data_IF_770900808213
#
_entry.id   IF_770900808213
#
_cell.length_a   1.000
_cell.length_b   1.000
_cell.length_c   1.000
_cell.angle_alpha   90.00
_cell.angle_beta   90.00
_cell.angle_gamma   90.00
#
_symmetry.space_group_name_H-M   'P 1'
#
loop_
_entity.id
_entity.type
_entity.pdbx_description
1 polymer ?
#
# COMPACT_ATOMS: atom_id res chain seq x y z
N UNK A 1 14.05 8.60 10.89
CA UNK A 1 14.80 8.75 9.61
C UNK A 1 16.06 8.24 9.43
N UNK A 2 16.52 7.89 8.49
CA UNK A 2 17.66 6.46 8.96
C UNK A 2 19.02 6.95 8.38
N UNK A 3 19.30 8.39 8.18
CA UNK A 3 20.93 8.82 8.59
C UNK A 3 21.20 9.90 9.50
N UNK A 4 22.31 8.79 10.11
CA UNK A 4 22.31 9.63 11.65
C UNK A 4 21.29 8.83 12.93
N UNK A 5 21.01 7.73 13.17
CA UNK A 5 20.21 7.60 13.97
C UNK A 5 20.72 6.38 14.51
N UNK A 6 19.81 6.07 15.78
CA UNK A 6 21.01 4.71 16.37
C UNK A 6 21.41 3.23 15.67
N UNK A 7 20.07 3.30 14.98
CA UNK A 7 19.96 2.08 13.62
C UNK A 7 21.11 1.94 12.51
N UNK A 8 21.74 3.54 12.33
CA UNK A 8 23.10 3.29 11.68
C UNK A 8 24.26 2.93 12.19
N UNK A 9 24.46 3.06 13.67
CA UNK A 9 25.63 2.60 14.84
C UNK A 9 25.65 1.17 14.84
N UNK A 10 24.79 0.27 14.61
CA UNK A 10 24.39 -1.01 14.44
C UNK A 10 23.58 -1.51 15.47
N UNK A 11 22.83 -0.66 15.81
CA UNK A 11 21.61 -1.33 17.19
C UNK A 11 20.52 -1.87 16.24
N UNK A 12 20.50 -2.91 16.97
CA UNK A 12 19.01 -3.81 16.31
C UNK A 12 17.48 -2.99 16.58
N UNK A 13 16.82 -2.83 15.44
CA UNK A 13 15.39 -2.68 15.80
C UNK A 13 15.21 -2.93 16.84
N UNK A 14 15.21 -4.30 17.55
CA UNK A 14 14.15 -4.82 18.95
C UNK A 14 15.05 -3.47 19.88
N UNK A 15 16.22 -3.29 20.01
CA UNK A 15 17.04 -2.66 20.81
C UNK A 15 16.68 -0.97 20.93
N UNK A 16 16.12 -0.91 19.82
CA UNK A 16 15.68 0.06 19.70
C UNK A 16 14.64 1.06 20.03
N UNK A 17 13.53 0.31 19.74
CA UNK A 17 12.09 -0.18 20.20
C UNK A 17 11.91 -0.30 21.36
N UNK A 18 12.59 -1.37 22.43
CA UNK A 18 12.35 -1.31 22.97
C UNK A 18 12.95 -0.16 24.36
N UNK A 19 13.76 0.37 24.01
CA UNK A 19 14.41 1.40 24.44
C UNK A 19 13.31 2.55 24.56
N UNK A 20 12.84 2.49 23.50
CA UNK A 20 11.40 4.01 23.54
C UNK A 20 10.51 3.69 23.98
N UNK A 21 9.90 1.73 24.25
CA UNK A 21 8.80 1.77 25.13
C UNK A 21 9.07 1.75 26.83
N UNK A 22 10.33 1.20 27.13
CA UNK A 22 10.82 1.76 28.25
C UNK A 22 10.38 3.37 28.72
N UNK A 23 10.73 4.51 27.65
CA UNK A 23 10.29 6.03 28.19
C UNK A 23 8.92 6.07 28.74
N UNK A 24 8.15 5.06 28.73
CA UNK A 24 6.62 4.80 28.80
C UNK A 24 5.41 5.76 27.78
N UNK A 25 6.26 5.68 26.75
CA UNK A 25 5.20 6.12 25.51
C UNK A 25 3.99 5.03 25.12
N UNK A 26 2.87 5.40 25.06
CA UNK A 26 1.69 4.89 24.68
C UNK A 26 1.27 4.56 22.92
N UNK A 27 1.85 4.91 22.95
CA UNK A 27 1.69 4.68 20.83
C UNK A 27 3.08 4.75 20.51
N UNK A 28 3.78 4.09 19.47
CA UNK A 28 4.77 4.04 18.37
C UNK A 28 4.17 4.09 16.71
N UNK A 29 4.40 5.34 16.11
CA UNK A 29 4.51 5.08 15.16
C UNK A 29 5.58 4.75 14.05
N UNK A 30 5.82 4.38 13.28
CA UNK A 30 6.97 3.24 12.81
C UNK A 30 6.56 3.50 10.98
N UNK A 31 7.74 3.68 10.25
CA UNK A 31 8.33 3.21 9.35
C UNK A 31 9.31 2.35 9.33
N UNK A 32 9.32 1.67 8.13
CA UNK A 32 10.63 0.81 8.02
C UNK A 32 10.60 -0.25 6.51
N UNK A 33 12.31 -0.03 6.32
CA UNK A 33 12.25 -0.51 4.74
C UNK A 33 12.34 -2.38 4.84
N UNK A 34 11.76 -3.21 5.93
CA UNK A 34 11.68 -4.38 5.89
C UNK A 34 9.87 -4.69 5.88
N UNK A 35 9.53 -5.55 5.03
CA UNK A 35 8.40 -6.10 5.23
C UNK A 35 7.82 -6.64 6.50
N UNK A 36 7.00 -6.69 7.05
CA UNK A 36 6.60 -7.38 8.40
C UNK A 36 6.84 -6.90 9.85
N UNK A 37 7.93 -5.66 9.38
CA UNK A 37 9.32 -5.09 10.64
C UNK A 37 7.62 -4.88 11.92
N UNK A 38 6.44 -3.66 11.38
CA UNK A 38 5.50 -3.28 12.38
C UNK A 38 5.05 -4.45 13.34
N UNK A 39 4.75 -5.48 12.34
CA UNK A 39 4.10 -6.76 13.19
C UNK A 39 5.31 -7.16 14.21
N UNK A 40 6.22 -7.78 13.58
CA UNK A 40 7.14 -7.95 14.80
C UNK A 40 7.63 -7.31 15.90
N UNK A 41 7.44 -5.93 16.07
CA UNK A 41 7.69 -4.64 16.78
C UNK A 41 6.47 -4.94 18.27
N UNK A 42 5.44 -4.76 17.15
CA UNK A 42 4.00 -4.95 17.85
C UNK A 42 3.79 -6.45 19.10
N UNK A 43 5.10 -7.34 19.08
CA UNK A 43 5.04 -8.45 19.99
C UNK A 43 6.23 -8.10 20.37
N UNK A 44 7.09 -7.00 20.57
CA UNK A 44 8.36 -7.02 21.47
C UNK A 44 7.65 -5.47 22.38
N UNK A 45 7.26 -4.80 22.15
CA UNK A 45 6.61 -3.83 23.18
C UNK A 45 4.93 -3.52 23.42
N UNK A 46 4.88 -3.06 24.72
CA UNK A 46 3.66 -3.03 25.34
C UNK A 46 2.93 -1.35 24.91
N UNK A 47 3.93 -0.64 23.84
CA UNK A 47 2.98 0.13 23.44
C UNK A 47 2.22 0.15 22.21
N UNK A 48 1.18 1.06 21.52
CA UNK A 48 0.52 0.28 20.17
C UNK A 48 1.38 0.88 18.91
N UNK A 49 1.41 -0.37 18.36
CA UNK A 49 2.27 0.38 17.54
C UNK A 49 1.39 0.38 16.60
N UNK A 50 1.52 1.74 15.33
CA UNK A 50 1.09 2.01 14.35
C UNK A 50 1.75 2.09 13.29
N UNK A 51 1.79 1.20 11.95
CA UNK A 51 2.04 0.53 10.48
C UNK A 51 2.22 1.98 9.63
N UNK A 52 3.02 2.83 9.55
CA UNK A 52 2.82 4.12 8.67
C UNK A 52 3.85 3.78 7.27
N UNK A 53 4.25 2.72 7.17
CA UNK A 53 4.20 1.88 5.97
C UNK A 53 6.00 0.76 6.20
N UNK A 54 5.85 -0.37 5.61
CA UNK A 54 6.81 -1.28 5.92
C UNK A 54 7.09 -1.77 4.57
N UNK A 55 8.64 -1.77 4.59
CA UNK A 55 8.82 -2.05 3.08
C UNK A 55 8.18 -2.39 1.72
N UNK A 56 8.08 -3.50 1.03
CA UNK A 56 6.42 -3.47 -0.32
C UNK A 56 5.24 -4.38 0.31
N UNK A 57 4.86 -4.40 1.63
CA UNK A 57 3.91 -4.97 2.19
C UNK A 57 3.19 -4.29 2.50
N UNK A 58 3.03 -3.27 3.65
CA UNK A 58 1.52 -2.25 3.75
C UNK A 58 1.89 -0.80 3.93
N UNK A 59 0.86 -0.45 4.11
CA UNK A 59 0.96 1.35 4.60
C UNK A 59 -0.59 1.41 4.97
N UNK A 60 -1.09 1.29 6.15
CA UNK A 60 -2.45 1.20 6.33
C UNK A 60 -2.80 2.63 6.74
N UNK A 61 -1.78 3.29 7.57
CA UNK A 61 -1.69 4.87 7.48
C UNK A 61 -2.52 5.46 6.36
N UNK A 62 -1.81 4.82 5.32
CA UNK A 62 -1.70 5.86 4.15
C UNK A 62 -3.46 5.61 2.99
N UNK A 63 -3.82 4.12 3.42
CA UNK A 63 -5.17 3.72 2.84
C UNK A 63 -6.47 3.99 3.68
N UNK A 64 -6.07 4.19 5.08
CA UNK A 64 -6.90 4.95 5.53
C UNK A 64 -7.54 6.84 5.27
N UNK A 65 -6.20 7.09 5.10
CA UNK A 65 -5.92 8.74 4.32
C UNK A 65 -6.95 8.45 3.04
N UNK A 66 -6.70 7.83 1.78
CA UNK A 66 -7.14 7.48 0.99
C UNK A 66 -8.96 7.78 1.04
N UNK A 67 -9.11 6.49 1.92
CA UNK A 67 -10.50 6.09 2.03
C UNK A 67 -11.08 7.10 2.40
N UNK A 68 -10.63 8.37 3.46
CA UNK A 68 -11.63 8.91 3.64
C UNK A 68 -11.07 10.60 2.96
N UNK A 69 -10.23 10.61 2.01
CA UNK A 69 -10.37 11.19 1.14
C UNK A 69 -11.24 11.18 -0.43
N UNK A 70 -11.64 9.86 -0.60
CA UNK A 70 -12.62 9.95 -1.32
C UNK A 70 -14.08 9.82 -0.51
N UNK A 71 -14.29 9.16 0.42
CA UNK A 71 -15.27 9.31 1.18
C UNK A 71 -16.16 11.09 1.00
N UNK A 72 -14.82 11.95 1.51
CA UNK A 72 -15.41 13.32 1.45
C UNK A 72 -15.81 13.71 0.43
N UNK A 73 -15.49 13.34 -1.17
CA UNK A 73 -15.17 13.93 -2.74
C UNK A 73 -16.32 13.47 -2.84
N UNK A 74 -16.11 11.60 -2.98
CA UNK A 74 -17.21 11.03 -3.40
C UNK A 74 -19.04 10.41 -2.82
N UNK A 75 -19.27 10.68 -1.78
CA UNK A 75 -19.72 10.69 -0.77
C UNK A 75 -19.85 9.14 -0.28
N UNK A 76 -19.78 8.24 0.10
CA UNK A 76 -19.24 6.88 0.96
C UNK A 76 -18.67 6.54 -0.60
N UNK A 77 -18.12 4.90 0.07
CA UNK A 77 -17.68 4.00 -0.31
C UNK A 77 -18.46 2.89 -1.20
N UNK A 78 -19.31 2.27 -0.21
CA UNK A 78 -20.33 1.65 -0.56
C UNK A 78 -20.72 1.53 -2.08
N UNK A 79 -20.33 0.60 -2.69
CA UNK A 79 -20.85 0.49 -4.27
C UNK A 79 -20.07 1.11 -5.75
N UNK A 80 -19.16 2.11 -4.99
CA UNK A 80 -18.60 3.11 -5.66
C UNK A 80 -17.29 2.27 -6.54
N UNK A 81 -17.37 2.77 -7.59
CA UNK A 81 -16.17 1.71 -8.64
C UNK A 81 -14.64 2.90 -8.29
N UNK A 82 -14.02 1.76 -7.78
CA UNK A 82 -12.55 2.65 -7.80
C UNK A 82 -11.63 1.87 -8.83
N UNK A 83 -11.16 2.50 -9.37
CA UNK A 83 -9.58 2.03 -10.64
C UNK A 83 -8.27 2.17 -9.88
N UNK A 84 -7.63 1.20 -9.04
CA UNK A 84 -6.28 2.01 -9.34
C UNK A 84 -5.12 1.21 -10.39
N UNK A 85 -4.24 2.06 -10.57
CA UNK A 85 -3.61 2.40 -12.07
C UNK A 85 -2.10 2.10 -11.40
N UNK A 86 -1.25 1.19 -12.20
CA UNK A 86 0.30 1.63 -12.18
C UNK A 86 1.03 0.40 -11.48
N UNK A 87 2.06 0.83 -10.87
CA UNK A 87 2.93 -0.30 -10.66
C UNK A 87 2.10 -1.09 -9.13
N UNK A 88 2.37 -2.36 -9.19
CA UNK A 88 1.28 -2.85 -8.35
C UNK A 88 2.22 -3.86 -7.79
N UNK A 89 3.92 -3.84 -8.40
CA UNK A 89 4.50 -4.90 -7.87
C UNK A 89 5.16 -4.38 -6.82
N UNK A 90 5.37 -3.12 -6.84
CA UNK A 90 6.41 -2.08 -5.68
C UNK A 90 6.03 -1.47 -4.75
N UNK A 91 4.63 -1.32 -5.40
CA UNK A 91 3.29 -0.37 -4.54
C UNK A 91 2.84 -1.15 -3.31
N UNK A 92 3.31 -0.96 -2.10
CA UNK A 92 2.34 -1.36 -0.68
C UNK A 92 1.17 -0.14 -0.39
N UNK A 93 1.33 0.77 -1.02
CA UNK A 93 -0.20 1.48 -0.92
C UNK A 93 -1.26 0.80 -1.61
N UNK A 94 -1.30 0.32 -3.38
CA UNK A 94 -1.77 -0.40 -3.79
C UNK A 94 -2.34 -2.07 -2.90
N UNK A 95 -1.72 -2.51 -1.80
CA UNK A 95 -2.38 -3.50 -1.18
C UNK A 95 -3.11 -3.38 0.22
N UNK A 96 -2.70 -2.17 0.92
CA UNK A 96 -3.40 -1.85 1.42
C UNK A 96 -5.05 -1.37 1.39
N UNK A 97 -4.76 -0.24 -0.06
CA UNK A 97 -5.75 0.25 -0.52
C UNK A 97 -6.70 -0.95 -0.82
N UNK A 98 -6.32 -1.84 -1.55
CA UNK A 98 -7.03 -2.98 -2.39
C UNK A 98 -8.07 -3.68 -0.96
N UNK A 99 -7.63 -3.76 0.15
CA UNK A 99 -8.29 -4.21 1.60
C UNK A 99 -9.10 -3.67 1.75
N UNK A 100 -8.55 -1.79 2.36
CA UNK A 100 -9.78 -1.19 2.99
C UNK A 100 -10.90 -1.09 2.06
N UNK A 101 -10.59 -0.79 0.67
CA UNK A 101 -11.81 -0.05 -0.25
C UNK A 101 -12.40 -1.49 -0.39
N UNK A 102 -11.99 -2.59 -0.06
CA UNK A 102 -13.14 -4.13 -0.55
C UNK A 102 -14.06 -4.12 0.73
N UNK A 103 -12.93 -4.22 2.15
CA UNK A 103 -13.94 -3.83 3.77
C UNK A 103 -14.74 -2.80 4.08
N UNK A 104 -14.87 -1.53 2.87
CA UNK A 104 -15.79 -0.13 2.98
C UNK A 104 -17.07 -0.49 1.56
N UNK A 105 -16.91 -1.48 0.94
CA UNK A 105 -18.10 -1.88 -0.04
C UNK A 105 -17.68 -1.54 -1.53
N UNK A 106 -16.37 -1.12 -1.65
CA UNK A 106 -16.38 -0.65 -2.91
C UNK A 106 -15.75 -1.41 -4.23
N UNK A 107 -16.25 -1.45 -5.16
CA UNK A 107 -15.89 -2.03 -6.18
C UNK A 107 -14.79 -1.77 -7.00
N UNK A 108 -14.06 -2.93 -6.68
CA UNK A 108 -12.17 -2.39 -7.05
C UNK A 108 -11.80 -3.29 -8.64
N UNK A 109 -11.21 -2.28 -9.37
CA UNK A 109 -10.39 -2.50 -10.44
C UNK A 109 -9.23 -1.95 -10.47
N UNK A 110 -8.12 -2.98 -10.40
CA UNK A 110 -6.57 -2.98 -10.51
C UNK A 110 -5.90 -2.73 -12.30
N UNK A 111 -5.70 -2.05 -12.80
CA UNK A 111 -4.80 -1.75 -13.82
C UNK A 111 -3.42 -1.91 -13.75
N UNK A 112 -2.30 -2.58 -14.43
CA UNK A 112 -1.15 -2.45 -14.43
C UNK A 112 -0.97 -3.72 -15.67
N UNK A 113 0.78 -2.40 -16.53
CA UNK A 113 1.03 -3.58 -17.66
C UNK A 113 1.44 -5.01 -17.05
N UNK A 114 1.05 -5.78 -17.33
CA UNK A 114 1.63 -7.57 -17.10
C UNK A 114 3.15 -7.57 -16.42
N UNK A 115 4.07 -6.77 -16.92
CA UNK A 115 5.43 -6.45 -16.21
C UNK A 115 5.31 -6.36 -14.63
N UNK A 116 4.48 -5.59 -14.93
CA UNK A 116 3.82 -4.79 -13.06
C UNK A 116 2.70 -5.55 -12.26
N UNK A 117 2.58 -6.70 -12.77
CA UNK A 117 1.57 -7.09 -11.99
C UNK A 117 2.42 -8.10 -11.58
N UNK A 118 2.03 -8.01 -9.90
CA UNK A 118 2.55 -9.14 -8.99
C UNK A 118 2.35 -10.50 -9.34
N UNK A 119 3.39 -11.62 -8.90
CA UNK A 119 2.94 -13.00 -8.79
C UNK A 119 1.93 -12.98 -7.67
N UNK A 120 1.32 -13.73 -7.96
CA UNK A 120 -0.21 -15.07 -7.64
C UNK A 120 -1.36 -13.48 -7.55
N UNK A 121 -1.31 -12.50 -7.84
CA UNK A 121 -2.50 -11.45 -7.92
C UNK A 121 -3.39 -12.13 -8.82
N UNK A 122 -3.37 -13.19 -9.33
CA UNK A 122 -4.93 -13.55 -9.95
C UNK A 122 -5.49 -14.17 -8.52
N UNK A 123 -4.98 -15.23 -7.79
CA UNK A 123 -5.64 -15.77 -6.50
C UNK A 123 -5.96 -14.96 -5.64
N UNK A 124 -5.26 -14.05 -5.53
CA UNK A 124 -5.53 -13.07 -4.54
C UNK A 124 -6.94 -11.95 -5.46
N UNK A 125 -6.94 -11.74 -6.70
CA UNK A 125 -7.99 -11.21 -7.27
C UNK A 125 -9.32 -12.09 -6.64
N UNK A 126 -9.22 -13.09 -6.97
CA UNK A 126 -10.48 -14.12 -7.03
C UNK A 126 -10.73 -14.34 -5.33
N UNK A 127 -9.76 -14.61 -4.42
CA UNK A 127 -10.46 -14.22 -3.11
C UNK A 127 -11.17 -12.87 -2.57
N UNK A 128 -10.37 -11.69 -2.79
CA UNK A 128 -10.35 -10.74 -2.69
C UNK A 128 -11.68 -9.85 -2.70
N UNK A 129 -12.25 -10.32 -4.11
CA UNK A 129 -13.03 -10.44 -5.23
C UNK A 129 -13.11 -8.83 -5.76
N UNK A 130 -11.86 -8.46 -6.17
CA UNK A 130 -11.20 -7.54 -7.21
C UNK A 130 -11.01 -8.10 -8.30
N UNK A 131 -11.06 -6.82 -9.24
CA UNK A 131 -11.10 -6.75 -10.83
C UNK A 131 -9.64 -6.86 -11.15
N UNK A 132 -9.56 -7.40 -12.33
CA UNK A 132 -7.95 -7.26 -12.87
C UNK A 132 -8.04 -7.01 -14.41
N UNK A 133 -7.47 -6.16 -14.71
CA UNK A 133 -7.12 -5.25 -16.09
C UNK A 133 -5.89 -5.09 -16.54
N UNK A 134 -5.12 -5.33 -17.94
CA UNK A 134 -4.00 -4.53 -18.41
C UNK A 134 -4.36 -3.41 -19.30
N UNK A 135 -5.44 -3.02 -19.40
CA UNK A 135 -6.01 -2.26 -20.37
C UNK A 135 -6.87 -1.05 -19.79
N UNK A 136 -6.61 0.18 -19.42
CA UNK A 136 -7.50 1.13 -18.93
C UNK A 136 -8.67 1.58 -20.10
N UNK A 137 -8.42 1.72 -20.75
CA UNK A 137 -9.27 2.29 -21.96
C UNK A 137 -10.57 2.20 -21.87
N UNK A 138 -10.91 1.00 -21.51
CA UNK A 138 -11.95 0.12 -21.92
C UNK A 138 -13.44 0.22 -20.15
N UNK A 139 -12.36 0.38 -19.46
CA UNK A 139 -12.68 0.77 -18.09
C UNK A 139 -13.39 2.07 -18.29
N UNK A 140 -12.45 3.07 -18.41
CA UNK A 140 -12.56 4.20 -18.50
C UNK A 140 -14.03 4.86 -19.63
N UNK A 141 -14.18 3.96 -20.60
CA UNK A 141 -15.17 4.26 -21.65
C UNK A 141 -16.20 3.58 -21.68
N UNK A 142 -16.22 2.58 -20.59
CA UNK A 142 -17.53 1.50 -20.09
C UNK A 142 -18.11 2.08 -19.64
N UNK A 143 -19.61 1.48 -19.91
CA UNK A 143 -21.24 1.63 -19.57
C UNK A 143 -21.06 2.40 -18.20
N UNK A 144 -20.48 1.60 -17.12
CA UNK A 144 -20.25 1.74 -15.66
C UNK A 144 -19.84 3.03 -15.25
N UNK A 145 -18.78 3.66 -15.80
CA UNK A 145 -18.01 4.94 -15.47
C UNK A 145 -17.32 4.23 -14.02
N UNK A 146 -16.67 5.80 -13.72
CA UNK A 146 -15.69 4.97 -12.47
C UNK A 146 -15.55 6.60 -11.83
N UNK A 147 -16.36 6.02 -10.54
CA UNK A 147 -16.24 7.48 -9.14
C UNK A 147 -14.66 7.68 -8.72
N UNK A 148 -13.99 6.66 -8.85
CA UNK A 148 -12.07 7.22 -8.24
C UNK A 148 -11.49 6.80 -8.96
N UNK A 149 -10.54 7.46 -9.46
CA UNK A 149 -8.71 6.96 -10.23
C UNK A 149 -7.84 7.41 -9.23
N UNK A 150 -7.52 5.77 -8.55
CA UNK A 150 -6.30 6.12 -8.00
C UNK A 150 -4.69 5.93 -9.02
N UNK A 151 -4.68 7.04 -9.21
CA UNK A 151 -2.78 6.86 -9.91
C UNK A 151 -1.49 6.44 -8.93
N UNK A 152 -1.23 5.36 -9.47
CA UNK A 152 0.25 4.92 -8.22
C UNK A 152 1.47 5.39 -9.09
N UNK A 153 2.40 5.88 -8.16
CA UNK A 153 4.16 6.15 -8.83
C UNK A 153 4.37 5.37 -8.99
N UNK A 154 5.16 5.08 -10.27
CA UNK A 154 6.18 4.33 -10.93
C UNK A 154 7.52 4.76 -9.90
N UNK A 155 7.57 3.03 -8.92
CA UNK A 155 8.77 2.98 -7.74
C UNK A 155 9.88 2.97 -8.49
N UNK A 156 10.79 3.06 -9.10
CA UNK A 156 12.02 3.29 -10.19
C UNK A 156 13.09 3.12 -9.23
N UNK A 157 12.95 3.33 -7.77
CA UNK A 157 14.18 3.47 -6.93
C UNK A 157 13.89 1.54 -6.49
N UNK A 158 12.85 1.30 -6.22
CA UNK A 158 12.77 -0.15 -6.09
C UNK A 158 13.12 -1.26 -7.12
N UNK A 159 12.87 -0.96 -8.36
CA UNK A 159 13.32 -1.72 -9.94
C UNK A 159 14.57 -2.09 -9.60
N UNK A 160 14.96 -3.36 -10.14
CA UNK A 160 16.53 -3.71 -10.55
C UNK A 160 15.62 -4.85 -12.07
N UNK A 161 16.02 -3.60 -12.99
CA UNK A 161 15.46 -4.54 -14.49
C UNK A 161 14.97 -3.89 -15.32
N UNK A 162 14.71 -3.95 -16.45
CA UNK A 162 13.86 -3.52 -17.85
C UNK A 162 12.46 -4.03 -17.16
N UNK A 163 11.30 -3.08 -16.79
CA UNK A 163 10.27 -3.04 -16.70
C UNK A 163 9.44 -2.12 -17.73
N UNK A 164 10.35 -1.03 -18.47
CA UNK A 164 9.33 -0.35 -19.40
C UNK A 164 10.39 -0.39 -20.30
N UNK A 165 10.29 -0.57 -22.44
CA UNK A 165 10.99 -0.21 -22.97
C UNK A 165 11.64 1.59 -22.44
N UNK A 166 10.44 2.50 -22.36
CA UNK A 166 10.59 3.95 -22.59
C UNK A 166 9.54 4.69 -21.40
N UNK A 167 9.81 5.61 -20.75
CA UNK A 167 9.55 6.38 -19.90
C UNK A 167 7.63 7.12 -20.32
N UNK A 168 7.32 6.37 -21.65
CA UNK A 168 6.40 6.84 -22.37
C UNK A 168 5.76 5.86 -22.55
N UNK A 169 5.48 4.68 -22.34
CA UNK A 169 4.67 3.57 -22.03
C UNK A 169 4.31 3.48 -20.71
#
# INVERSE_FOLDING_TARGET
>A
TGKGSSTSKGESLRDTVMTIDAMGVDALVMRHSASGAAHQVAGWVDAHVINAGDGTHEHPTQALLDAYTMEQRIGGLAGKHVVIVGDLTHSRVFRSNVLSLRMLGADVTVVAPVTLMPSGIRAWSEADGFALSNDLDPILTGDRGVDALMMLRVQKERMSGGYFPTARE
#
